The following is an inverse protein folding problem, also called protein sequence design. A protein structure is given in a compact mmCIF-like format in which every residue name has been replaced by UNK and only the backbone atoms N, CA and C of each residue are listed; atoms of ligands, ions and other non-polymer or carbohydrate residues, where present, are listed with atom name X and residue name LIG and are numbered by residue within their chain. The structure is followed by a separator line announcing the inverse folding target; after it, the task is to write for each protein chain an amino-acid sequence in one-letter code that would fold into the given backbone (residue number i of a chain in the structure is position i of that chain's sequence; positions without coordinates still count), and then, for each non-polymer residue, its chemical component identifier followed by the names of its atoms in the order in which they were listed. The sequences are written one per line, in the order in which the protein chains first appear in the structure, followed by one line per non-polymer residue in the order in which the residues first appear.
data_IF_201299643873
#
_entry.id   IF_201299643873
#
_cell.length_a   1.000
_cell.length_b   1.000
_cell.length_c   1.000
_cell.angle_alpha   90.00
_cell.angle_beta   90.00
_cell.angle_gamma   90.00
#
_symmetry.space_group_name_H-M   'P 1'
#
loop_
_entity.id
_entity.type
_entity.pdbx_description
1 polymer ?
#
# COMPACT_ATOMS: atom_id res chain seq x y z
N UNK A 1 9.22 -31.85 -0.67
CA UNK A 1 9.72 -30.78 0.31
C UNK A 1 8.43 -30.74 1.27
N UNK A 2 8.09 -30.34 2.69
CA UNK A 2 7.56 -29.85 3.40
C UNK A 2 6.42 -28.49 2.83
N UNK A 3 4.89 -29.00 2.36
CA UNK A 3 4.08 -28.61 2.17
C UNK A 3 3.77 -27.12 3.00
N UNK A 4 4.30 -27.28 4.20
CA UNK A 4 3.89 -26.36 5.40
C UNK A 4 4.31 -24.91 5.49
N UNK A 5 5.62 -24.42 4.66
CA UNK A 5 6.24 -23.31 4.13
C UNK A 5 6.46 -22.58 2.75
N UNK A 6 6.55 -21.20 2.77
CA UNK A 6 6.80 -20.41 1.59
C UNK A 6 8.14 -20.96 1.50
N UNK A 7 8.30 -20.00 0.19
CA UNK A 7 9.52 -20.17 -0.07
C UNK A 7 10.68 -19.37 0.63
N UNK A 8 10.36 -18.52 1.22
CA UNK A 8 11.31 -17.84 2.12
C UNK A 8 11.36 -18.70 3.54
N UNK A 9 10.79 -19.77 3.63
CA UNK A 9 10.93 -20.78 4.81
C UNK A 9 10.18 -20.34 6.45
N UNK A 10 9.02 -19.07 5.90
CA UNK A 10 7.85 -18.63 6.70
C UNK A 10 6.64 -20.12 6.87
N UNK A 11 5.86 -20.55 7.77
CA UNK A 11 4.60 -20.79 8.24
C UNK A 11 3.95 -20.40 7.23
N UNK A 12 2.98 -21.16 6.36
CA UNK A 12 1.84 -20.75 5.39
C UNK A 12 0.62 -20.13 5.46
N UNK A 13 0.56 -20.78 7.37
CA UNK A 13 -0.91 -20.28 7.67
C UNK A 13 -0.88 -18.41 8.47
N UNK A 14 0.03 -18.57 9.06
CA UNK A 14 0.77 -17.26 9.41
C UNK A 14 1.08 -16.37 8.60
N UNK A 15 1.52 -16.75 7.30
CA UNK A 15 2.00 -16.05 5.97
C UNK A 15 0.84 -15.56 5.35
N UNK A 16 0.07 -16.48 5.14
CA UNK A 16 -1.22 -16.17 4.70
C UNK A 16 -2.40 -14.83 5.40
N UNK A 17 -2.68 -15.16 7.05
CA UNK A 17 -2.74 -14.47 7.98
C UNK A 17 -2.47 -13.29 7.84
N UNK A 18 -1.08 -12.60 7.39
CA UNK A 18 -0.44 -12.07 7.28
C UNK A 18 -0.86 -10.84 6.31
N UNK A 19 -0.83 -11.99 4.30
CA UNK A 19 -1.25 -11.36 3.52
C UNK A 19 -2.31 -10.77 3.57
N UNK A 20 -3.56 -11.44 3.82
CA UNK A 20 -4.52 -10.78 3.82
C UNK A 20 -4.33 -9.05 4.70
N UNK A 21 -4.15 -9.09 5.86
CA UNK A 21 -4.22 -7.87 6.51
C UNK A 21 -2.86 -7.16 5.42
N UNK A 22 -2.28 -7.19 4.60
CA UNK A 22 -1.86 -6.55 4.06
C UNK A 22 -2.53 -6.05 3.00
N UNK A 23 -2.84 -6.84 2.45
CA UNK A 23 -4.15 -6.59 1.43
C UNK A 23 -5.26 -4.99 1.58
N UNK A 24 -5.76 -5.07 3.02
CA UNK A 24 -6.45 -4.23 3.17
C UNK A 24 -5.92 -2.90 3.74
N UNK A 25 -4.26 -3.19 4.06
CA UNK A 25 -3.86 -2.10 4.02
C UNK A 25 -3.39 -1.39 2.56
N UNK A 26 -2.99 -2.87 1.48
CA UNK A 26 -2.85 -1.83 0.44
C UNK A 26 -3.92 -1.16 -0.04
N UNK A 27 -4.86 -1.70 0.16
CA UNK A 27 -6.24 -0.85 -0.30
C UNK A 27 -6.20 0.22 0.42
N UNK A 28 -6.19 0.67 1.65
CA UNK A 28 -6.16 1.04 2.37
C UNK A 28 -5.30 2.72 2.15
N UNK A 29 -3.61 2.41 1.52
CA UNK A 29 -3.15 3.23 0.86
C UNK A 29 -3.39 3.59 -0.08
N UNK A 30 -4.03 2.83 -1.30
CA UNK A 30 -4.46 3.58 -2.68
C UNK A 30 -5.66 4.56 -2.23
N UNK A 31 -6.38 4.47 -1.66
CA UNK A 31 -7.38 5.60 -0.75
C UNK A 31 -6.59 6.62 -0.48
N UNK A 32 -5.73 6.46 0.43
CA UNK A 32 -5.15 7.31 0.93
C UNK A 32 -3.84 8.41 -0.26
N UNK A 33 -3.22 7.55 -0.90
CA UNK A 33 -2.49 8.32 -2.13
C UNK A 33 -3.65 8.85 -2.69
N UNK A 34 -4.67 8.74 -2.84
CA UNK A 34 -5.65 8.99 -3.79
C UNK A 34 -6.05 10.33 -3.01
N UNK A 35 -6.65 10.32 -1.99
CA UNK A 35 -7.29 11.55 -1.27
C UNK A 35 -6.09 12.64 -0.91
N UNK A 36 -4.89 12.24 -0.59
CA UNK A 36 -3.73 12.93 -0.60
C UNK A 36 -3.35 14.13 -2.15
N UNK A 37 -2.98 13.46 -2.95
CA UNK A 37 -3.23 13.99 -4.35
C UNK A 37 -4.09 15.04 -4.73
N UNK A 38 -5.90 14.10 -4.33
CA UNK A 38 -6.92 15.39 -4.26
C UNK A 38 -6.30 16.43 -3.60
N UNK A 39 -6.47 16.45 -2.34
CA UNK A 39 -5.83 17.64 -1.60
C UNK A 39 -4.64 18.65 -2.21
N UNK A 40 -3.50 17.56 -2.97
CA UNK A 40 -2.59 18.79 -3.35
C UNK A 40 -3.39 19.36 -4.94
N UNK A 41 -3.80 18.94 -5.71
CA UNK A 41 -5.10 19.44 -6.80
C UNK A 41 -5.57 20.44 -5.97
N UNK A 42 -6.41 20.45 -5.43
CA UNK A 42 -7.24 21.13 -4.70
C UNK A 42 -7.06 22.40 -3.83
N UNK A 43 -6.12 22.22 -2.94
CA UNK A 43 -5.66 23.25 -2.14
C UNK A 43 -5.40 24.25 -2.50
N UNK A 44 -6.27 25.44 -2.01
CA UNK A 44 -6.55 27.04 -1.97
C UNK A 44 -6.04 28.24 -0.77
N UNK A 45 -5.59 29.64 -1.23
CA UNK A 45 -5.48 30.11 -0.23
C UNK A 45 -4.23 30.46 0.84
N UNK A 46 -3.84 31.33 1.14
CA UNK A 46 -2.71 31.57 1.82
C UNK A 46 -1.08 30.82 2.31
N UNK A 47 -1.47 29.25 2.58
CA UNK A 47 -1.18 28.74 2.59
C UNK A 47 -0.91 27.23 1.52
N UNK A 48 -1.11 27.85 0.18
CA UNK A 48 -1.16 27.01 -0.50
C UNK A 48 0.37 26.52 -0.96
N UNK A 49 1.74 27.49 -0.99
CA UNK A 49 2.86 27.39 -1.39
C UNK A 49 3.43 26.22 -0.51
N UNK A 50 2.80 25.64 0.82
CA UNK A 50 3.36 24.99 2.22
C UNK A 50 2.72 23.81 2.05
N UNK A 51 1.57 23.93 1.13
CA UNK A 51 0.66 23.05 1.40
C UNK A 51 1.27 21.85 0.62
N UNK A 52 0.82 22.49 -0.44
CA UNK A 52 0.70 21.60 -2.00
C UNK A 52 1.86 20.85 -2.23
N UNK A 53 3.09 21.44 -1.64
CA UNK A 53 4.16 21.02 -1.47
C UNK A 53 4.30 19.53 -0.32
N UNK A 54 3.67 19.85 0.86
CA UNK A 54 3.62 18.85 1.44
C UNK A 54 2.63 17.39 1.43
N UNK A 55 1.82 17.79 0.72
CA UNK A 55 0.80 16.83 -0.41
C UNK A 55 1.43 15.90 -1.00
N UNK A 56 2.41 16.68 -1.94
CA UNK A 56 3.29 15.80 -2.63
C UNK A 56 4.05 15.02 -1.98
N UNK A 57 4.91 15.46 -0.94
CA UNK A 57 5.98 14.33 -0.13
C UNK A 57 5.38 13.67 0.03
N UNK A 58 3.85 13.50 0.86
CA UNK A 58 2.88 12.21 1.18
C UNK A 58 2.46 11.77 0.15
N UNK A 59 1.67 11.80 -0.64
CA UNK A 59 1.64 11.37 -1.63
C UNK A 59 2.32 10.13 -2.37
N UNK A 60 3.75 11.01 -2.56
CA UNK A 60 4.74 10.23 -3.17
C UNK A 60 5.75 9.09 -2.30
N UNK A 61 5.63 9.44 -1.02
CA UNK A 61 5.92 8.60 -0.14
C UNK A 61 5.08 7.26 0.05
N UNK A 62 3.64 7.54 0.01
CA UNK A 62 2.47 6.72 -0.02
C UNK A 62 2.65 5.98 -1.39
N UNK A 63 3.12 6.19 -2.70
CA UNK A 63 2.68 5.44 -3.56
C UNK A 63 4.54 4.44 -3.32
N UNK A 64 5.24 4.35 -3.03
CA UNK A 64 6.52 3.67 -2.48
C UNK A 64 6.19 2.78 -1.62
N UNK A 65 5.27 2.75 -0.79
CA UNK A 65 4.64 1.83 0.59
C UNK A 65 3.90 0.82 -0.24
N UNK A 66 3.01 1.96 -1.01
CA UNK A 66 1.64 0.66 -1.93
C UNK A 66 3.04 -0.31 -2.83
N UNK A 67 3.69 -0.25 -3.04
CA UNK A 67 4.59 -0.94 -3.89
C UNK A 67 5.01 -1.86 -3.01
N UNK A 68 5.75 -1.31 -2.19
CA UNK A 68 6.42 -2.50 -0.31
C UNK A 68 5.41 -3.52 -0.42
N UNK A 69 4.06 -3.16 -0.03
CA UNK A 69 3.58 -3.73 0.39
C UNK A 69 2.90 -5.06 -0.42
N UNK A 70 2.70 -4.31 -1.66
CA UNK A 70 2.40 -5.51 -2.56
C UNK A 70 3.53 -6.16 -3.18
N UNK A 71 4.81 -5.95 -3.20
CA UNK A 71 5.65 -7.11 -3.08
C UNK A 71 6.07 -7.82 -2.11
N UNK A 72 6.20 -7.46 -0.76
CA UNK A 72 5.98 -8.10 0.50
C UNK A 72 4.51 -9.07 0.24
N UNK A 73 3.62 -9.04 -0.03
CA UNK A 73 2.63 -10.22 -0.56
C UNK A 73 2.94 -11.15 -0.98
N UNK A 74 3.78 -10.89 -2.56
CA UNK A 74 3.89 -11.47 -3.80
C UNK A 74 5.65 -12.29 -2.77
N UNK A 75 5.85 -11.96 -1.88
CA UNK A 75 7.39 -12.32 -1.25
C UNK A 75 7.04 -13.50 -0.25
N UNK A 76 5.15 -13.07 0.32
CA UNK A 76 5.30 -14.47 1.45
C UNK A 76 4.10 -15.42 0.23
N UNK A 77 4.08 -15.38 -1.24
CA UNK A 77 4.07 -16.25 -1.66
C UNK A 77 1.93 -15.97 -2.00
N UNK A 78 1.52 -14.92 -2.04
CA UNK A 78 0.59 -14.42 -2.03
C UNK A 78 0.01 -13.56 -3.48
N UNK A 79 -1.51 -13.28 -3.48
CA UNK A 79 -1.61 -12.42 -4.76
C UNK A 79 -2.00 -10.63 -4.28
N UNK A 80 -1.30 -9.91 -4.56
CA UNK A 80 -1.78 -8.40 -4.00
C UNK A 80 -3.13 -8.02 -4.70
N UNK A 81 -4.09 -7.44 -4.19
CA UNK A 81 -5.07 -6.78 -4.63
C UNK A 81 -4.63 -5.56 -5.69
N UNK A 82 -5.34 -5.69 -6.21
CA UNK A 82 -4.97 -4.57 -7.39
C UNK A 82 -6.65 -4.03 -8.59
N UNK A 83 -7.68 -4.40 -7.85
CA UNK A 83 -8.61 -3.52 -8.52
C UNK A 83 -9.47 -2.64 -7.71
N UNK A 84 -10.41 -1.71 -7.87
CA UNK A 84 -11.30 -0.86 -7.25
C UNK A 84 -12.23 -1.74 -6.81
N UNK A 85 -12.71 -2.98 -7.33
CA UNK A 85 -13.85 -3.84 -6.91
C UNK A 85 -13.67 -5.44 -7.31
N UNK A 86 -13.96 -6.04 -6.50
CA UNK A 86 -13.48 -8.01 -6.72
C UNK A 86 -14.59 -7.68 -8.38
#
# INVERSE_FOLDING_TARGET
MSTATTNIGLEKKTSKELAEKLNVLLAAYQVFYMNVRGFHWNIRGDKFFTLHVKFEELYTDALVKIDEMAERILTLGFTPAHAFSD
#
